data_IF_098590151530
#
_entry.id   IF_098590151530
#
_cell.length_a   1.000
_cell.length_b   1.000
_cell.length_c   1.000
_cell.angle_alpha   90.00
_cell.angle_beta   90.00
_cell.angle_gamma   90.00
#
_symmetry.space_group_name_H-M   'P 1'
#
loop_
_entity.id
_entity.type
_entity.pdbx_description
1 polymer ?
#
# COMPACT_ATOMS: atom_id res chain seq x y z
N UNK A 1 -6.50 2.60 6.15
CA UNK A 1 -6.04 0.86 6.54
C UNK A 1 -7.35 0.32 7.34
N UNK A 2 -7.31 -0.86 7.11
CA UNK A 2 -7.96 -1.72 8.52
C UNK A 2 -7.72 -2.70 8.56
N UNK A 3 -7.19 -3.57 9.93
CA UNK A 3 -6.57 -4.50 10.56
C UNK A 3 -7.75 -5.64 11.23
N UNK A 4 -7.67 -6.41 10.62
CA UNK A 4 -8.24 -8.03 10.80
C UNK A 4 -7.60 -9.00 11.34
N UNK A 5 -8.32 -9.67 12.82
CA UNK A 5 -7.61 -11.07 13.20
C UNK A 5 -8.33 -12.17 12.62
N UNK A 6 -9.25 -12.35 11.82
CA UNK A 6 -9.68 -13.28 11.37
C UNK A 6 -9.07 -13.46 9.56
N UNK A 7 -8.32 -14.43 9.83
CA UNK A 7 -7.52 -14.47 8.46
C UNK A 7 -7.13 -16.14 7.98
N UNK A 8 -7.27 -17.08 6.39
CA UNK A 8 -7.15 -18.05 6.58
C UNK A 8 -5.42 -18.47 7.10
N UNK A 9 -4.67 -17.65 7.32
CA UNK A 9 -3.36 -17.96 7.31
C UNK A 9 -3.17 -18.13 8.75
N UNK A 10 -4.55 -17.86 9.92
CA UNK A 10 -3.92 -17.72 11.22
C UNK A 10 -2.99 -16.49 11.89
N UNK A 11 -2.90 -15.36 10.78
CA UNK A 11 -2.11 -14.48 11.02
C UNK A 11 -2.85 -13.38 11.16
N UNK A 12 -2.55 -12.19 11.50
CA UNK A 12 -3.40 -10.59 11.69
C UNK A 12 -3.19 -10.26 10.81
N UNK A 13 -4.17 -9.54 9.76
CA UNK A 13 -4.08 -9.06 8.05
C UNK A 13 -4.64 -7.43 8.31
N UNK A 14 -3.68 -6.72 7.64
CA UNK A 14 -3.95 -5.46 7.36
C UNK A 14 -3.85 -5.14 6.02
N UNK A 15 -5.34 -4.53 5.62
CA UNK A 15 -5.61 -4.11 4.44
C UNK A 15 -5.10 -2.67 4.36
N UNK A 16 -4.65 -2.33 3.51
CA UNK A 16 -4.14 -0.99 3.02
C UNK A 16 -4.92 -0.49 1.75
N UNK A 17 -5.45 0.48 1.89
CA UNK A 17 -6.40 1.54 0.66
C UNK A 17 -5.59 2.04 0.04
N UNK A 18 -5.71 2.68 -1.45
CA UNK A 18 -5.11 3.81 -2.02
C UNK A 18 -4.72 4.87 -1.53
N UNK A 19 -3.22 5.15 -1.50
CA UNK A 19 -2.78 6.56 -0.31
C UNK A 19 -1.97 5.83 0.95
N UNK A 20 -2.44 4.33 1.48
CA UNK A 20 -2.20 3.72 2.40
C UNK A 20 -0.88 3.32 2.34
N UNK A 21 0.25 3.37 3.37
CA UNK A 21 1.39 2.58 3.40
C UNK A 21 1.38 2.13 5.15
N UNK A 22 2.10 1.17 5.21
CA UNK A 22 2.20 0.77 6.58
C UNK A 22 3.51 -0.44 6.73
N UNK A 23 4.70 0.06 7.49
CA UNK A 23 5.33 -1.16 7.82
C UNK A 23 5.65 -1.27 9.19
N UNK A 24 6.03 -3.06 9.45
CA UNK A 24 5.97 -3.07 10.37
C UNK A 24 7.05 -4.58 10.51
N UNK A 25 7.35 -4.91 12.27
CA UNK A 25 7.80 -6.08 12.23
C UNK A 25 7.09 -7.17 12.75
N UNK A 26 5.69 -7.02 12.52
CA UNK A 26 4.84 -7.71 13.35
C UNK A 26 4.40 -9.32 12.28
N UNK A 27 4.64 -10.43 12.69
CA UNK A 27 4.52 -11.52 11.45
C UNK A 27 2.68 -11.58 11.28
N UNK A 28 2.52 -10.48 10.24
CA UNK A 28 1.10 -10.33 10.20
C UNK A 28 1.11 -10.10 8.48
N UNK A 29 -0.20 -10.36 8.23
CA UNK A 29 -0.66 -10.15 6.60
C UNK A 29 -0.86 -8.78 6.08
N UNK A 30 0.26 -8.37 5.15
CA UNK A 30 -0.28 -6.69 4.16
C UNK A 30 -0.70 -7.30 2.95
N UNK A 31 -2.22 -6.76 2.65
CA UNK A 31 -3.18 -6.92 1.46
C UNK A 31 -3.62 -5.26 1.20
N UNK A 32 -3.72 -5.89 -0.25
CA UNK A 32 -4.61 -4.67 -0.72
C UNK A 32 -5.20 -4.85 -1.74
N UNK A 33 -6.27 -4.53 -2.73
CA UNK A 33 -6.51 -4.95 -3.93
C UNK A 33 -6.21 -3.70 -4.94
N UNK A 34 -5.70 -4.06 -5.91
CA UNK A 34 -5.17 -3.25 -7.19
C UNK A 34 -5.85 -3.23 -7.92
N UNK A 35 -6.33 -2.34 -8.20
CA UNK A 35 -6.61 -1.87 -9.54
C UNK A 35 -5.56 -1.64 -10.70
N UNK A 36 -5.59 -0.35 -11.06
CA UNK A 36 -5.02 0.46 -12.16
C UNK A 36 -3.68 1.11 -11.46
N UNK A 37 -3.81 1.09 -9.58
CA UNK A 37 -3.01 1.62 -8.94
C UNK A 37 -1.76 0.93 -8.51
N UNK A 38 -1.05 1.40 -8.99
CA UNK A 38 0.72 0.38 -8.38
C UNK A 38 0.66 -0.15 -6.53
N UNK A 39 1.49 -1.06 -6.53
CA UNK A 39 1.42 -1.34 -4.77
C UNK A 39 2.87 -1.37 -4.78
N UNK A 40 3.91 -1.18 -3.80
CA UNK A 40 5.19 -1.55 -3.75
C UNK A 40 5.18 -2.36 -2.30
N UNK A 41 5.97 -3.40 -2.15
CA UNK A 41 6.12 -4.23 -1.19
C UNK A 41 7.95 -3.97 -0.99
N UNK A 42 8.14 -3.80 0.43
CA UNK A 42 10.03 -4.40 0.54
C UNK A 42 9.72 -4.84 1.85
N UNK A 43 11.02 -5.24 2.05
CA UNK A 43 11.30 -6.60 2.76
C UNK A 43 12.59 -6.55 3.17
N UNK A 44 12.95 -6.00 4.81
CA UNK A 44 14.85 -6.15 5.10
C UNK A 44 14.48 -7.40 5.96
N UNK A 45 15.38 -8.35 5.39
CA UNK A 45 15.97 -9.86 5.80
C UNK A 45 16.11 -9.35 7.26
N UNK A 46 17.60 -8.82 7.10
CA UNK A 46 18.41 -8.57 8.26
C UNK A 46 17.50 -7.67 9.71
N UNK A 47 16.49 -6.80 9.51
CA UNK A 47 16.18 -6.31 10.55
C UNK A 47 14.57 -6.72 10.62
N UNK A 48 13.91 -7.90 9.91
CA UNK A 48 12.93 -8.41 10.05
C UNK A 48 11.82 -7.03 9.64
N UNK A 49 12.22 -6.43 9.54
CA UNK A 49 11.05 -4.97 8.95
C UNK A 49 9.96 -5.34 7.53
N UNK A 50 8.70 -5.56 7.05
CA UNK A 50 8.43 -5.76 5.91
C UNK A 50 7.74 -4.08 5.59
N UNK A 51 7.41 -4.17 4.74
CA UNK A 51 6.12 -3.05 4.28
C UNK A 51 5.42 -2.80 3.03
N UNK A 52 4.48 -2.06 2.75
CA UNK A 52 3.77 -1.90 1.40
C UNK A 52 3.33 -0.90 1.34
N UNK A 53 3.38 0.10 0.73
CA UNK A 53 2.55 1.01 0.34
C UNK A 53 2.04 1.04 -1.44
N UNK A 54 0.39 1.27 -1.43
CA UNK A 54 -0.22 1.54 -2.26
C UNK A 54 -0.32 3.31 -2.49
N UNK A 55 0.57 2.75 -3.98
CA UNK A 55 0.14 4.50 -4.62
C UNK A 55 -0.66 4.52 -5.64
N UNK A 56 -1.28 5.76 -5.83
CA UNK A 56 -2.21 5.80 -6.87
C UNK A 56 -1.87 6.56 -8.28
N UNK A 57 -2.33 5.60 -9.00
CA UNK A 57 -1.39 6.25 -10.38
C UNK A 57 -2.49 7.75 -11.21
N UNK A 58 -2.06 8.72 -11.95
CA UNK A 58 -2.44 10.18 -11.99
C UNK A 58 -3.24 9.71 -13.15
N UNK A 59 -4.34 10.17 -13.17
CA UNK A 59 -5.55 10.05 -14.13
C UNK A 59 -6.68 9.21 -14.67
N UNK A 60 -6.85 7.88 -13.09
CA UNK A 60 -8.00 7.35 -13.74
C UNK A 60 -9.23 7.30 -12.66
N UNK A 61 -9.47 8.37 -12.33
CA UNK A 61 -10.81 9.20 -11.72
C UNK A 61 -10.72 10.74 -11.81
N UNK A 62 -12.17 10.82 -12.82
CA UNK A 62 -12.36 12.10 -12.95
C UNK A 62 -12.52 13.15 -12.37
N UNK A 63 -11.59 13.69 -11.65
CA UNK A 63 -11.58 15.28 -11.01
C UNK A 63 -10.49 16.20 -11.35
N UNK A 64 -10.64 17.05 -11.81
CA UNK A 64 -9.43 18.12 -12.30
C UNK A 64 -8.56 18.37 -11.52
N UNK A 65 -7.74 17.82 -11.73
CA UNK A 65 -6.55 18.53 -10.53
C UNK A 65 -4.92 17.43 -10.94
N UNK A 66 -4.91 17.52 -12.42
CA UNK A 66 -3.71 16.94 -13.40
C UNK A 66 -2.56 17.36 -12.38
N UNK A 67 -2.37 18.57 -11.90
CA UNK A 67 -1.58 19.55 -12.01
C UNK A 67 -1.16 19.86 -10.54
N UNK A 68 -1.63 19.38 -9.76
CA UNK A 68 -1.53 19.61 -8.32
C UNK A 68 -0.91 18.76 -7.52
N UNK A 69 -0.92 17.64 -7.72
CA UNK A 69 -0.65 16.25 -6.88
C UNK A 69 0.43 15.77 -6.41
N UNK A 70 1.31 16.21 -5.60
CA UNK A 70 3.10 16.01 -5.41
C UNK A 70 3.19 14.54 -5.11
N UNK A 71 1.61 13.20 -5.02
CA UNK A 71 2.05 11.82 -4.95
C UNK A 71 2.15 11.24 -6.46
N UNK A 72 1.86 12.35 -7.75
CA UNK A 72 1.86 12.31 -9.05
C UNK A 72 3.39 12.21 -9.19
N UNK A 73 4.61 13.51 -9.07
CA UNK A 73 5.71 13.31 -9.28
C UNK A 73 6.44 12.31 -8.64
N UNK A 74 6.46 11.52 -8.09
CA UNK A 74 7.30 10.89 -7.04
C UNK A 74 7.34 8.79 -7.54
N UNK A 75 6.04 9.10 -8.41
CA UNK A 75 6.10 7.31 -9.46
C UNK A 75 6.76 7.32 -10.54
N UNK A 76 6.73 8.65 -11.27
CA UNK A 76 7.68 8.08 -12.42
C UNK A 76 8.85 8.99 -12.97
N UNK A 77 9.70 9.19 -11.73
CA UNK A 77 11.18 9.49 -11.89
C UNK A 77 11.75 8.29 -11.24
#
# INVERSE_FOLDING_TARGET
MIRSEASKYNKSMCILFPGDYFATKENCILGTVVGACVCVCLYDEVRGIGGMGHFIVPGMIGTEGIIADEIAKHGIT
#
